data_IF_885144816268
#
_entry.id   IF_885144816268
#
_cell.length_a   1.000
_cell.length_b   1.000
_cell.length_c   1.000
_cell.angle_alpha   90.00
_cell.angle_beta   90.00
_cell.angle_gamma   90.00
#
_symmetry.space_group_name_H-M   'P 1'
#
loop_
_entity.id
_entity.type
_entity.pdbx_description
1 polymer ?
#
# COMPACT_ATOMS: atom_id res chain seq x y z
N UNK A 1 -17.82 -37.34 -10.36
CA UNK A 1 -16.20 -37.03 -8.97
C UNK A 1 -15.37 -36.74 -10.21
N UNK A 2 -14.71 -35.56 -9.79
CA UNK A 2 -13.35 -34.63 -10.56
C UNK A 2 -12.43 -35.65 -10.75
N UNK A 3 -10.81 -35.61 -11.61
CA UNK A 3 -10.32 -36.15 -12.19
C UNK A 3 -9.26 -35.68 -11.44
N UNK A 4 -9.31 -34.92 -10.50
CA UNK A 4 -8.08 -33.97 -10.36
C UNK A 4 -8.47 -34.07 -7.96
N UNK A 5 -9.80 -34.95 -7.96
CA UNK A 5 -10.25 -35.04 -6.70
C UNK A 5 -8.97 -35.64 -6.15
N UNK A 6 -8.56 -35.61 -4.58
CA UNK A 6 -7.62 -36.21 -4.13
C UNK A 6 -7.74 -37.91 -4.17
N UNK A 7 -8.50 -38.13 -4.12
CA UNK A 7 -8.96 -39.73 -4.64
C UNK A 7 -8.75 -40.38 -5.92
N UNK A 8 -9.11 -39.64 -6.83
CA UNK A 8 -8.89 -39.69 -8.33
C UNK A 8 -7.21 -39.82 -8.85
N UNK A 9 -6.29 -38.56 -8.29
CA UNK A 9 -5.03 -38.61 -8.60
C UNK A 9 -4.29 -39.58 -7.49
N UNK A 10 -4.78 -40.06 -6.43
CA UNK A 10 -3.98 -41.41 -5.91
C UNK A 10 -4.24 -42.40 -6.72
N UNK A 11 -5.28 -42.55 -7.33
CA UNK A 11 -6.22 -43.97 -8.05
C UNK A 11 -4.83 -43.61 -9.47
N UNK A 12 -4.88 -42.51 -10.06
CA UNK A 12 -3.82 -42.65 -11.00
C UNK A 12 -2.73 -42.54 -10.61
N UNK A 13 -1.62 -42.81 -9.61
CA UNK A 13 -0.61 -42.50 -9.31
C UNK A 13 -0.29 -44.47 -8.68
N UNK A 14 -1.63 -44.98 -8.42
CA UNK A 14 -1.33 -46.50 -8.19
C UNK A 14 -1.38 -46.85 -9.31
N UNK A 15 -2.37 -46.48 -10.13
CA UNK A 15 -1.90 -47.29 -11.34
C UNK A 15 -0.42 -47.03 -12.44
N UNK A 16 -0.11 -45.99 -12.20
CA UNK A 16 1.36 -45.65 -12.42
C UNK A 16 2.18 -46.96 -11.79
N UNK A 17 2.19 -46.54 -10.82
CA UNK A 17 3.03 -47.76 -9.84
C UNK A 17 2.72 -48.82 -10.14
N UNK A 18 1.66 -49.37 -10.22
CA UNK A 18 1.48 -50.93 -11.16
C UNK A 18 2.06 -51.34 -12.37
N UNK A 19 2.06 -50.57 -12.81
CA UNK A 19 2.86 -50.59 -14.58
C UNK A 19 4.08 -50.45 -14.17
N UNK A 20 4.71 -49.61 -13.31
CA UNK A 20 6.48 -49.37 -13.60
C UNK A 20 6.84 -50.41 -12.56
N UNK A 21 5.97 -50.91 -11.66
CA UNK A 21 6.66 -52.35 -10.82
C UNK A 21 6.66 -53.62 -11.34
N UNK A 22 5.23 -53.25 -12.44
CA UNK A 22 4.50 -55.09 -12.73
C UNK A 22 3.86 -54.95 -11.56
N UNK A 23 3.15 -54.60 -10.69
CA UNK A 23 2.69 -54.94 -9.43
C UNK A 23 1.09 -55.02 -10.18
N UNK A 24 0.41 -56.28 -9.04
CA UNK A 24 -1.59 -55.61 -9.25
C UNK A 24 -1.52 -54.35 -8.49
N UNK A 25 -3.14 -53.92 -9.43
CA UNK A 25 -3.16 -52.72 -9.15
C UNK A 25 -3.54 -52.68 -7.24
N UNK A 26 -4.15 -53.49 -6.57
CA UNK A 26 -4.54 -53.76 -5.26
C UNK A 26 -3.26 -53.34 -4.08
N UNK A 27 -1.93 -53.82 -4.66
CA UNK A 27 -0.59 -54.42 -3.86
C UNK A 27 -0.36 -52.61 -4.32
N UNK A 28 -0.29 -52.24 -5.32
CA UNK A 28 0.03 -50.75 -5.52
C UNK A 28 -0.64 -50.01 -4.37
N UNK A 29 -1.82 -49.80 -4.69
CA UNK A 29 -2.43 -49.00 -3.83
C UNK A 29 -2.36 -49.55 -2.44
N UNK A 30 -1.91 -50.41 -1.59
CA UNK A 30 -1.64 -50.97 -0.12
C UNK A 30 -0.71 -50.21 0.10
N UNK A 31 0.56 -50.26 -0.79
CA UNK A 31 1.70 -49.38 -0.88
C UNK A 31 2.00 -48.25 -0.93
N UNK A 32 0.95 -47.31 -1.73
CA UNK A 32 1.29 -46.01 -1.38
C UNK A 32 0.19 -45.39 -0.16
N UNK A 33 -0.50 -46.66 0.18
CA UNK A 33 -1.23 -46.07 1.59
C UNK A 33 -0.57 -46.05 3.08
N UNK A 34 0.32 -46.81 2.79
CA UNK A 34 0.65 -47.70 3.92
C UNK A 34 1.77 -46.83 4.10
N UNK A 35 2.97 -46.59 2.91
CA UNK A 35 3.49 -45.47 2.52
C UNK A 35 3.03 -43.79 3.41
N UNK A 36 2.26 -43.70 3.07
CA UNK A 36 1.57 -42.57 3.58
C UNK A 36 0.93 -42.20 5.17
N UNK A 37 0.73 -43.75 5.37
CA UNK A 37 0.91 -43.81 7.09
C UNK A 37 -0.55 -43.88 7.55
N UNK A 38 -1.63 -44.47 6.56
CA UNK A 38 -2.89 -44.28 6.60
C UNK A 38 -2.52 -46.48 6.52
N UNK A 39 -3.65 -46.98 7.54
CA UNK A 39 -3.89 -48.23 7.77
C UNK A 39 -4.35 -49.43 6.70
N UNK A 40 -5.25 -48.63 6.12
CA UNK A 40 -5.45 -49.73 4.87
C UNK A 40 -6.62 -48.51 3.35
N UNK A 41 -6.68 -49.09 2.68
CA UNK A 41 -7.75 -47.98 1.08
C UNK A 41 -8.75 -47.58 2.15
N UNK A 42 -9.32 -47.78 2.97
CA UNK A 42 -10.97 -47.79 3.36
C UNK A 42 -10.14 -46.58 4.47
N UNK A 43 -9.47 -46.49 4.93
CA UNK A 43 -9.72 -45.36 5.99
C UNK A 43 -8.63 -44.04 5.02
N UNK A 44 -7.84 -44.39 4.45
CA UNK A 44 -7.45 -43.45 3.07
C UNK A 44 -8.57 -42.73 2.49
N UNK A 45 -9.48 -43.70 1.94
CA UNK A 45 -11.12 -43.26 1.15
C UNK A 45 -11.57 -42.68 2.03
N UNK A 46 -12.04 -42.71 3.25
CA UNK A 46 -12.72 -42.12 3.91
C UNK A 46 -12.35 -40.66 4.51
N UNK A 47 -10.71 -40.77 5.20
CA UNK A 47 -10.14 -39.63 5.05
C UNK A 47 -10.34 -38.52 3.99
N UNK A 48 -9.94 -38.49 2.98
CA UNK A 48 -10.44 -38.12 1.49
C UNK A 48 -11.53 -37.35 1.52
N UNK A 49 -12.25 -37.78 1.63
CA UNK A 49 -13.73 -37.58 1.67
C UNK A 49 -14.11 -36.23 2.81
N UNK A 50 -14.02 -36.60 3.99
CA UNK A 50 -14.01 -35.89 5.26
C UNK A 50 -13.02 -34.93 5.17
N UNK A 51 -11.89 -35.10 5.23
CA UNK A 51 -10.84 -34.14 5.62
C UNK A 51 -9.71 -34.37 4.17
N UNK A 52 -9.79 -33.46 3.02
CA UNK A 52 -9.48 -33.43 1.90
C UNK A 52 -7.79 -32.51 2.15
N UNK A 53 -7.53 -32.17 3.46
CA UNK A 53 -6.47 -31.28 3.66
C UNK A 53 -5.69 -32.28 4.87
N UNK A 54 -5.93 -33.01 5.13
CA UNK A 54 -5.36 -34.20 5.86
C UNK A 54 -3.85 -34.25 5.39
N UNK A 55 -2.75 -34.17 6.81
CA UNK A 55 -1.23 -33.53 5.83
C UNK A 55 -0.93 -35.00 5.56
N UNK A 56 -1.05 -36.30 5.92
CA UNK A 56 -0.82 -37.50 4.95
C UNK A 56 -1.59 -37.57 3.61
N UNK A 57 -2.13 -36.97 3.85
CA UNK A 57 -3.29 -37.46 2.03
C UNK A 57 -2.72 -36.02 1.18
N UNK A 58 -2.30 -34.83 1.97
CA UNK A 58 -1.56 -33.82 1.06
C UNK A 58 -0.10 -34.21 0.45
N UNK A 59 0.34 -34.99 1.49
CA UNK A 59 1.96 -35.26 0.65
C UNK A 59 1.51 -36.26 0.01
N UNK A 60 1.12 -37.46 -0.02
CA UNK A 60 1.05 -38.50 -0.79
C UNK A 60 0.15 -38.29 -2.01
N UNK A 61 -1.23 -37.35 -2.00
CA UNK A 61 -1.62 -37.11 -3.29
C UNK A 61 -1.07 -36.10 -3.77
N UNK A 62 -0.30 -34.76 -3.15
CA UNK A 62 -0.43 -33.55 -3.88
C UNK A 62 1.59 -33.29 -3.60
N UNK A 63 2.32 -34.16 -2.88
CA UNK A 63 3.62 -33.39 -2.94
C UNK A 63 4.02 -32.70 -2.08
N UNK A 64 2.84 -31.59 -1.03
CA UNK A 64 3.34 -30.89 -0.30
C UNK A 64 2.47 -30.91 0.76
N UNK A 65 2.83 -30.19 1.46
CA UNK A 65 2.54 -30.14 3.37
C UNK A 65 1.04 -29.63 3.65
N UNK A 66 0.99 -28.82 2.42
CA UNK A 66 -0.41 -27.44 2.43
C UNK A 66 -0.46 -26.62 1.01
N UNK A 67 -0.99 -26.47 0.67
CA UNK A 67 -1.10 -25.54 -0.58
C UNK A 67 -0.20 -24.65 -0.41
N UNK A 68 -0.12 -23.56 0.26
CA UNK A 68 0.89 -22.32 0.48
C UNK A 68 2.31 -22.87 0.11
N UNK A 69 2.55 -24.21 0.46
CA UNK A 69 4.26 -24.42 -0.18
C UNK A 69 4.18 -24.78 -1.33
N UNK A 70 3.22 -25.26 -2.31
CA UNK A 70 3.18 -25.29 -3.87
C UNK A 70 3.96 -23.95 -4.56
N UNK A 71 4.06 -23.48 -4.21
CA UNK A 71 4.71 -22.03 -4.81
C UNK A 71 6.27 -22.08 -4.85
N UNK A 72 6.84 -23.02 -3.33
CA UNK A 72 8.21 -23.28 -3.38
C UNK A 72 8.68 -24.41 -3.86
N UNK A 73 7.67 -24.77 -4.65
CA UNK A 73 9.18 -26.11 -5.67
C UNK A 73 9.69 -25.13 -6.53
N UNK A 74 10.44 -25.59 -6.63
CA UNK A 74 11.87 -25.10 -7.36
C UNK A 74 11.11 -25.12 -8.91
N UNK A 75 10.74 -25.82 -10.02
CA UNK A 75 10.71 -25.33 -11.44
C UNK A 75 9.18 -24.11 -11.25
N UNK A 76 8.22 -23.61 -10.14
CA UNK A 76 7.27 -23.00 -10.29
C UNK A 76 7.80 -21.71 -9.75
N UNK A 77 9.04 -21.68 -8.90
CA UNK A 77 9.61 -20.02 -8.38
C UNK A 77 9.95 -19.70 -9.00
N UNK A 78 11.43 -20.43 -10.24
CA UNK A 78 11.48 -19.95 -11.02
C UNK A 78 10.57 -19.47 -12.17
N UNK A 79 9.52 -20.07 -12.68
CA UNK A 79 8.61 -19.55 -13.76
C UNK A 79 7.97 -18.18 -13.11
N UNK A 80 7.89 -18.21 -12.08
CA UNK A 80 7.05 -16.74 -11.36
C UNK A 80 7.86 -16.01 -11.51
N UNK A 81 9.27 -15.99 -10.71
CA UNK A 81 10.45 -14.89 -11.06
C UNK A 81 10.57 -14.60 -12.40
N UNK A 82 10.52 -15.16 -13.21
CA UNK A 82 10.52 -15.03 -14.72
C UNK A 82 9.40 -14.05 -15.48
N UNK A 83 7.78 -14.92 -14.66
CA UNK A 83 7.06 -14.02 -15.30
C UNK A 83 6.89 -12.42 -14.56
N UNK A 84 7.28 -12.28 -13.50
CA UNK A 84 7.60 -11.09 -12.79
C UNK A 84 8.26 -9.71 -13.72
N UNK A 85 9.28 -10.82 -13.65
CA UNK A 85 10.69 -9.54 -14.34
C UNK A 85 9.73 -9.44 -16.02
N UNK A 86 9.00 -10.13 -16.13
CA UNK A 86 8.22 -9.68 -18.70
C UNK A 86 7.81 -9.07 -17.51
N UNK A 87 6.53 -9.01 -16.71
CA UNK A 87 5.08 -8.16 -16.53
C UNK A 87 5.79 -7.06 -15.94
N UNK A 88 7.21 -6.61 -15.14
CA UNK A 88 7.32 -5.63 -14.49
C UNK A 88 8.85 -4.96 -15.20
N UNK A 89 8.68 -5.80 -16.72
CA UNK A 89 10.24 -5.29 -17.51
C UNK A 89 10.59 -3.38 -18.19
N UNK A 90 8.70 -2.99 -18.04
CA UNK A 90 8.85 -1.31 -17.95
C UNK A 90 9.02 -0.81 -17.25
N UNK A 91 8.02 -1.02 -15.65
CA UNK A 91 8.61 -0.29 -14.39
C UNK A 91 9.74 -0.21 -13.80
N UNK A 92 10.56 -1.14 -14.50
CA UNK A 92 11.62 -1.64 -13.86
C UNK A 92 12.57 -0.71 -14.55
N UNK A 93 12.28 -0.34 -15.67
CA UNK A 93 13.48 0.43 -16.57
C UNK A 93 13.46 1.66 -16.72
N UNK A 94 12.21 2.41 -15.74
CA UNK A 94 11.84 3.23 -15.01
C UNK A 94 13.06 3.69 -13.41
N UNK A 95 13.38 2.56 -13.10
CA UNK A 95 14.44 2.56 -11.80
C UNK A 95 15.92 2.46 -11.70
N UNK A 96 16.58 2.83 -11.03
CA UNK A 96 17.76 2.58 -10.87
C UNK A 96 18.46 1.22 -10.64
N UNK A 97 18.04 0.19 -9.73
CA UNK A 97 18.09 -0.90 -9.78
C UNK A 97 18.14 -1.97 -10.80
N UNK A 98 18.40 -3.25 -10.49
CA UNK A 98 19.00 -4.23 -11.60
C UNK A 98 19.14 -5.71 -10.71
N UNK A 99 19.00 -6.84 -11.28
CA UNK A 99 18.94 -8.26 -10.92
C UNK A 99 17.99 -8.03 -9.75
N UNK A 100 16.52 -8.16 -10.35
CA UNK A 100 15.68 -7.88 -9.28
C UNK A 100 15.21 -9.66 -8.80
N UNK A 101 14.93 -9.91 -7.89
CA UNK A 101 14.39 -11.09 -7.46
C UNK A 101 13.23 -10.83 -6.41
N UNK A 102 12.51 -11.96 -5.95
CA UNK A 102 11.69 -12.00 -4.82
C UNK A 102 12.23 -12.33 -3.40
N UNK A 103 12.04 -10.79 -2.55
CA UNK A 103 12.93 -10.71 -1.52
C UNK A 103 11.98 -11.24 0.25
N UNK A 104 10.52 -10.92 -0.19
CA UNK A 104 9.74 -11.72 0.19
C UNK A 104 8.63 -11.76 -0.17
N UNK A 105 7.87 -12.83 0.08
CA UNK A 105 6.73 -13.46 -0.52
C UNK A 105 5.52 -13.87 0.42
N UNK A 106 4.20 -13.76 0.81
CA UNK A 106 3.24 -14.22 1.84
C UNK A 106 2.46 -14.30 1.26
N UNK A 107 1.71 -15.69 1.63
CA UNK A 107 0.36 -16.22 0.58
C UNK A 107 -0.75 -15.77 1.77
N UNK A 108 -1.70 -15.29 1.00
CA UNK A 108 -2.74 -14.84 2.17
C UNK A 108 -4.19 -15.47 1.52
N UNK A 109 -4.17 -16.11 0.33
CA UNK A 109 -5.34 -16.79 0.57
C UNK A 109 -4.77 -18.09 -0.44
N UNK A 110 -5.30 -19.38 -0.19
CA UNK A 110 -4.73 -20.52 -1.01
C UNK A 110 -6.09 -21.51 -1.44
N UNK A 111 -6.50 -21.39 -2.72
CA UNK A 111 -8.21 -21.91 -3.14
C UNK A 111 -7.70 -22.94 -3.90
N UNK A 112 -8.29 -24.67 -3.61
CA UNK A 112 -7.90 -25.26 -4.68
C UNK A 112 -9.59 -25.63 -5.47
N UNK A 113 -9.05 -26.08 -6.37
CA UNK A 113 -10.21 -26.41 -7.24
C UNK A 113 -10.46 -27.46 -7.97
N UNK A 114 -11.03 -28.92 -7.43
CA UNK A 114 -10.86 -30.55 -7.84
C UNK A 114 -11.52 -30.24 -9.29
N UNK A 115 -12.39 -29.93 -9.59
CA UNK A 115 -12.94 -29.69 -11.35
C UNK A 115 -11.62 -29.63 -12.20
N UNK A 116 -11.07 -28.32 -11.84
CA UNK A 116 -9.90 -28.03 -12.94
C UNK A 116 -7.97 -28.60 -12.49
N UNK A 117 -8.10 -28.79 -10.97
CA UNK A 117 -6.76 -29.13 -10.11
C UNK A 117 -5.76 -27.86 -10.75
N UNK A 118 -6.98 -26.90 -10.35
CA UNK A 118 -6.22 -25.46 -10.16
C UNK A 118 -6.03 -25.13 -9.25
N UNK A 119 -4.58 -24.61 -8.24
CA UNK A 119 -4.81 -24.00 -7.12
C UNK A 119 -4.57 -22.42 -7.31
N UNK A 120 -5.35 -21.24 -6.95
CA UNK A 120 -5.37 -19.88 -6.98
C UNK A 120 -4.70 -19.58 -5.40
N UNK A 121 -3.41 -19.04 -5.59
CA UNK A 121 -2.86 -18.27 -4.54
C UNK A 121 -3.19 -16.92 -4.31
N UNK A 122 -3.45 -15.95 -3.62
CA UNK A 122 -3.63 -14.72 -3.08
C UNK A 122 -1.94 -14.43 -2.35
N UNK A 123 -1.16 -13.46 -3.08
CA UNK A 123 0.21 -13.44 -2.65
C UNK A 123 0.42 -11.64 -2.63
N UNK A 124 1.17 -11.59 -1.37
CA UNK A 124 1.48 -10.25 -1.12
C UNK A 124 3.42 -10.15 -1.53
N UNK A 125 3.77 -9.92 -2.11
CA UNK A 125 5.21 -10.32 -2.73
C UNK A 125 6.07 -8.57 -2.68
N UNK A 126 7.13 -8.41 -2.35
CA UNK A 126 8.15 -7.42 -2.22
C UNK A 126 9.35 -8.00 -3.76
N UNK A 127 9.26 -7.32 -4.53
CA UNK A 127 10.34 -7.85 -5.72
C UNK A 127 11.00 -6.17 -6.02
N UNK A 128 12.20 -7.17 -5.46
CA UNK A 128 13.97 -6.24 -5.15
C UNK A 128 14.64 -5.93 -5.66
N UNK A 129 15.54 -5.18 -6.49
CA UNK A 129 16.30 -5.12 -7.28
C UNK A 129 18.00 -4.60 -6.12
N UNK A 130 18.97 -4.77 -6.48
CA UNK A 130 20.47 -4.00 -6.20
C UNK A 130 20.71 -2.79 -7.31
N UNK A 131 20.70 -1.96 -6.05
CA UNK A 131 20.90 -0.30 -6.37
C UNK A 131 22.38 -0.25 -7.42
N UNK A 132 22.43 0.67 -8.24
CA UNK A 132 23.59 0.81 -9.29
C UNK A 132 23.89 2.26 -8.35
N UNK A 133 24.67 1.85 -7.26
CA UNK A 133 25.43 3.43 -6.96
C UNK A 133 25.97 4.51 -7.43
N UNK A 134 26.00 4.56 -9.08
CA UNK A 134 26.30 5.66 -10.11
C UNK A 134 25.24 6.36 -10.28
N UNK A 135 24.18 5.75 -9.94
CA UNK A 135 22.55 6.37 -10.92
C UNK A 135 22.18 7.18 -9.91
N UNK A 136 21.40 8.42 -10.38
CA UNK A 136 20.59 8.94 -10.02
C UNK A 136 19.50 8.20 -8.68
N UNK A 137 19.33 8.80 -7.41
CA UNK A 137 18.34 7.71 -6.56
C UNK A 137 17.16 7.52 -7.42
N UNK A 138 16.38 6.48 -7.50
CA UNK A 138 15.29 6.61 -7.90
C UNK A 138 14.47 4.90 -8.36
N UNK A 139 14.29 4.32 -7.30
CA UNK A 139 13.41 2.91 -6.64
C UNK A 139 14.23 2.31 -6.72
N UNK A 140 13.39 1.01 -6.33
CA UNK A 140 14.36 -0.35 -5.77
C UNK A 140 13.53 -1.51 -5.57
N UNK A 141 12.55 -1.22 -5.09
CA UNK A 141 11.58 -2.23 -4.82
C UNK A 141 10.28 -1.91 -5.07
N UNK A 142 9.40 -2.89 -5.19
CA UNK A 142 8.11 -2.87 -5.81
C UNK A 142 7.32 -3.82 -4.67
N UNK A 143 6.22 -3.43 -3.86
CA UNK A 143 5.31 -4.24 -3.42
C UNK A 143 4.59 -4.49 -4.21
N UNK A 144 3.98 -5.50 -4.23
CA UNK A 144 2.87 -6.33 -4.99
C UNK A 144 1.65 -7.10 -4.49
N UNK A 145 0.58 -6.98 -4.95
CA UNK A 145 -0.12 -7.89 -4.36
C UNK A 145 -0.88 -8.46 -5.53
N UNK A 146 -0.46 -9.53 -6.11
CA UNK A 146 -1.13 -10.55 -7.00
C UNK A 146 -1.79 -11.91 -7.17
N UNK A 147 -2.10 -12.48 -7.92
CA UNK A 147 -2.85 -14.02 -7.96
C UNK A 147 -2.43 -14.73 -8.90
N UNK A 148 -1.74 -16.08 -8.14
CA UNK A 148 -0.75 -17.07 -8.59
C UNK A 148 -1.67 -18.41 -8.94
N UNK A 149 -1.66 -18.54 -10.07
CA UNK A 149 -2.59 -19.52 -10.27
C UNK A 149 -1.59 -20.78 -10.65
N UNK A 150 -1.92 -21.61 -10.36
CA UNK A 150 -0.92 -23.42 -10.63
C UNK A 150 -1.86 -24.56 -10.78
N UNK A 151 -1.36 -24.72 -11.79
CA UNK A 151 -1.70 -26.15 -12.53
C UNK A 151 -1.32 -27.66 -12.11
N UNK A 152 -1.87 -28.75 -11.29
CA UNK A 152 -0.97 -29.66 -11.68
C UNK A 152 -1.03 -31.05 -12.57
N UNK A 153 0.06 -31.09 -13.16
CA UNK A 153 0.29 -32.20 -14.30
C UNK A 153 1.47 -32.90 -14.26
N UNK A 154 1.37 -34.19 -14.47
CA UNK A 154 2.16 -35.51 -14.57
C UNK A 154 2.88 -35.25 -12.80
N UNK A 155 1.87 -35.35 -11.87
CA UNK A 155 2.48 -34.90 -10.57
C UNK A 155 3.31 -33.87 -10.01
N UNK A 156 3.26 -32.70 -10.58
CA UNK A 156 4.18 -31.68 -10.64
C UNK A 156 3.29 -30.52 -10.34
N UNK A 157 3.62 -29.78 -9.91
CA UNK A 157 3.29 -28.06 -9.78
C UNK A 157 4.02 -27.52 -10.74
N UNK A 158 3.18 -26.79 -12.01
CA UNK A 158 3.66 -25.52 -12.52
C UNK A 158 2.44 -24.87 -12.72
N UNK A 159 3.32 -23.60 -13.50
CA UNK A 159 2.40 -22.13 -13.30
C UNK A 159 1.40 -22.51 -14.56
N UNK A 160 0.71 -21.86 -14.00
CA UNK A 160 -0.59 -21.79 -15.64
C UNK A 160 0.11 -20.70 -16.67
N UNK A 161 -0.59 -20.93 -17.84
CA UNK A 161 0.15 -19.54 -19.07
C UNK A 161 -1.30 -18.86 -17.95
N UNK A 162 0.05 -17.27 -18.59
CA UNK A 162 -0.67 -15.99 -17.82
C UNK A 162 -1.02 -16.50 -16.61
N UNK A 163 -0.52 -17.10 -15.81
CA UNK A 163 -0.98 -17.35 -14.42
C UNK A 163 -0.66 -16.58 -12.94
N UNK A 164 -0.33 -15.53 -13.79
CA UNK A 164 0.20 -14.47 -12.78
C UNK A 164 -0.49 -13.28 -12.84
N UNK A 165 -1.27 -12.94 -12.52
CA UNK A 165 -2.03 -11.57 -11.91
C UNK A 165 -1.41 -10.33 -10.96
N UNK A 166 -0.92 -9.33 -11.42
CA UNK A 166 -0.64 -8.37 -10.39
C UNK A 166 -1.94 -7.57 -10.28
N UNK A 167 -2.75 -7.49 -9.46
CA UNK A 167 -3.64 -6.93 -9.13
C UNK A 167 -3.61 -5.53 -8.64
N UNK A 168 -2.58 -5.71 -7.82
CA UNK A 168 -1.67 -3.79 -7.33
C UNK A 168 -0.47 -3.43 -7.29
N UNK A 169 0.34 -2.63 -7.09
CA UNK A 169 1.66 -2.98 -7.58
C UNK A 169 2.12 -1.28 -7.26
N UNK A 170 3.02 -1.03 -5.87
CA UNK A 170 3.81 0.62 -5.41
C UNK A 170 5.16 0.43 -5.66
N UNK A 171 5.95 1.27 -5.78
CA UNK A 171 7.14 1.28 -5.88
C UNK A 171 7.58 1.71 -4.49
N UNK A 172 8.70 1.64 -4.10
CA UNK A 172 9.33 2.78 -2.90
C UNK A 172 9.47 4.23 -3.25
N UNK A 173 9.87 4.34 -4.00
CA UNK A 173 9.86 6.06 -4.95
C UNK A 173 8.43 6.43 -4.77
N UNK A 174 7.66 5.69 -4.89
CA UNK A 174 5.90 5.96 -4.78
C UNK A 174 5.67 6.30 -3.33
N UNK A 175 5.87 5.59 -2.58
CA UNK A 175 6.05 5.55 -1.07
C UNK A 175 6.30 6.77 -0.66
N UNK A 176 7.56 7.11 -1.01
CA UNK A 176 8.69 7.93 -0.38
C UNK A 176 7.89 9.37 -0.89
N UNK A 177 7.59 9.40 -1.91
CA UNK A 177 6.19 10.93 -2.85
C UNK A 177 5.07 11.15 -1.88
N UNK A 178 4.57 9.85 -1.68
CA UNK A 178 2.89 10.16 -0.75
C UNK A 178 3.51 10.54 0.76
N UNK A 179 4.77 9.91 1.10
CA UNK A 179 5.07 10.40 2.71
C UNK A 179 5.77 12.07 2.74
N UNK A 180 6.21 12.08 1.51
CA UNK A 180 6.66 13.77 1.51
C UNK A 180 5.74 14.48 1.57
N UNK A 181 4.41 14.14 0.69
CA UNK A 181 3.35 15.01 0.21
C UNK A 181 2.40 15.43 1.92
N UNK A 182 2.14 14.12 2.81
CA UNK A 182 1.65 13.75 4.03
C UNK A 182 2.21 14.54 4.63
N UNK A 183 3.67 14.79 4.98
CA UNK A 183 4.10 15.73 5.98
C UNK A 183 4.04 17.05 5.34
N UNK A 184 4.33 17.46 3.67
CA UNK A 184 4.01 18.62 3.69
C UNK A 184 2.54 19.58 3.88
N UNK A 185 1.19 18.50 3.54
CA UNK A 185 -0.17 19.11 4.00
C UNK A 185 0.51 19.20 5.60
N UNK A 186 0.55 18.31 6.60
CA UNK A 186 0.70 18.45 8.15
C UNK A 186 1.60 19.50 8.34
N UNK A 187 2.50 20.02 7.52
CA UNK A 187 2.73 21.58 7.47
C UNK A 187 2.25 22.69 6.85
N UNK A 188 1.65 22.13 6.00
CA UNK A 188 0.58 23.28 5.69
C UNK A 188 -1.04 23.86 6.99
N UNK A 189 -0.93 22.50 7.29
CA UNK A 189 -2.24 22.75 8.38
C UNK A 189 -1.60 23.09 9.52
N UNK A 190 -0.63 22.98 9.84
CA UNK A 190 0.36 23.67 11.12
C UNK A 190 0.59 25.02 10.94
N UNK A 191 0.24 25.32 9.64
CA UNK A 191 0.10 26.75 9.32
C UNK A 191 -0.69 27.41 9.19
N UNK A 192 -1.87 26.85 8.57
CA UNK A 192 -3.29 27.32 8.54
C UNK A 192 -4.15 27.30 9.89
N UNK A 193 -3.26 26.64 10.95
CA UNK A 193 -4.17 26.29 12.03
C UNK A 193 -3.49 27.79 13.21
N UNK A 194 -2.31 28.34 12.42
CA UNK A 194 -2.00 29.11 12.79
C UNK A 194 -2.50 30.95 12.64
N UNK A 195 -3.03 30.91 11.82
CA UNK A 195 -3.42 32.12 10.98
C UNK A 195 -4.78 32.33 11.94
N UNK A 196 -4.73 33.76 11.88
CA UNK A 196 -5.90 34.56 12.77
C UNK A 196 -6.27 35.38 11.69
N UNK A 197 -7.58 35.88 12.13
CA UNK A 197 -8.50 36.58 11.34
C UNK A 197 -7.94 38.07 11.35
N UNK A 198 -8.49 38.83 10.71
CA UNK A 198 -8.05 40.38 10.67
C UNK A 198 -8.42 40.83 12.45
N UNK A 199 -10.01 40.99 12.50
CA UNK A 199 -10.24 40.89 13.55
C UNK A 199 -9.90 40.66 14.87
N UNK A 200 -9.26 39.32 15.02
CA UNK A 200 -8.54 39.18 15.83
C UNK A 200 -6.93 39.33 16.24
N UNK A 201 -6.15 39.58 15.12
CA UNK A 201 -5.19 40.48 14.85
C UNK A 201 -5.11 41.97 15.27
N UNK A 202 -6.09 42.21 14.97
CA UNK A 202 -6.35 44.14 15.37
C UNK A 202 -7.19 43.89 17.02
N UNK A 203 -7.45 42.98 17.41
CA UNK A 203 -7.93 43.03 19.09
C UNK A 203 -6.55 42.78 19.74
N UNK A 204 -6.01 41.92 18.98
CA UNK A 204 -5.05 41.46 20.20
C UNK A 204 -3.68 43.06 19.90
N UNK A 205 -3.74 43.60 18.93
CA UNK A 205 -2.66 44.85 19.05
C UNK A 205 -3.21 45.94 19.38
N UNK A 206 -4.58 46.19 19.22
CA UNK A 206 -5.09 47.60 19.82
C UNK A 206 -5.53 46.70 21.82
N UNK A 207 -5.58 45.88 22.03
CA UNK A 207 -5.96 45.36 22.78
C UNK A 207 -7.44 45.76 23.11
N UNK A 208 -8.55 45.17 22.62
CA UNK A 208 -9.64 45.61 22.86
C UNK A 208 -10.56 43.91 22.65
N UNK A 209 -11.56 43.73 22.60
CA UNK A 209 -12.50 42.85 22.48
C UNK A 209 -12.64 42.73 20.73
N UNK A 210 -12.64 40.41 20.78
CA UNK A 210 -12.62 40.62 18.98
C UNK A 210 -14.00 41.51 18.61
N UNK A 211 -14.98 41.61 19.07
CA UNK A 211 -16.20 41.82 18.47
C UNK A 211 -16.14 43.10 18.15
N UNK A 212 -15.30 44.27 18.73
CA UNK A 212 -15.16 45.60 19.01
C UNK A 212 -14.22 45.70 17.62
N UNK A 213 -13.16 44.78 17.26
CA UNK A 213 -12.18 44.55 16.18
C UNK A 213 -12.68 44.12 14.34
N UNK A 214 -13.74 43.43 14.86
CA UNK A 214 -14.69 42.76 13.85
C UNK A 214 -15.33 44.21 13.20
N UNK A 215 -15.91 45.25 13.88
CA UNK A 215 -16.13 46.45 13.00
C UNK A 215 -15.32 47.50 12.50
N UNK A 216 -13.48 46.89 12.91
CA UNK A 216 -12.85 48.11 12.69
C UNK A 216 -11.99 47.42 11.55
N UNK A 217 -12.57 45.96 11.25
CA UNK A 217 -11.53 44.42 10.42
C UNK A 217 -11.82 45.77 9.14
N UNK A 218 -12.51 46.25 8.47
CA UNK A 218 -13.24 46.88 6.91
C UNK A 218 -11.96 48.15 6.90
N UNK A 219 -11.78 48.70 8.04
CA UNK A 219 -10.92 50.15 7.96
C UNK A 219 -10.01 50.41 6.68
N UNK A 220 -9.58 51.38 6.09
CA UNK A 220 -8.53 51.46 4.99
C UNK A 220 -7.15 51.50 5.42
N UNK A 221 -6.45 50.80 4.83
CA UNK A 221 -4.51 50.55 5.18
C UNK A 221 -4.00 51.22 3.94
N UNK A 222 -3.20 52.01 4.57
CA UNK A 222 -2.06 52.42 3.94
C UNK A 222 -1.08 51.85 4.05
N UNK A 223 0.34 52.01 2.95
CA UNK A 223 1.23 51.47 2.68
C UNK A 223 1.93 52.98 3.14
N UNK A 224 3.20 52.43 4.70
CA UNK A 224 4.56 53.44 4.68
C UNK A 224 5.38 52.62 3.77
N UNK A 225 5.53 52.98 2.19
CA UNK A 225 7.02 52.35 2.26
C UNK A 225 8.20 53.67 1.31
N UNK A 226 9.22 53.23 1.37
CA UNK A 226 10.23 53.77 0.71
C UNK A 226 10.34 54.12 -0.79
N UNK A 227 10.49 54.72 -1.43
CA UNK A 227 10.82 55.01 -2.88
C UNK A 227 11.08 53.88 -3.94
N UNK A 228 12.23 53.05 -3.46
CA UNK A 228 12.18 51.73 -3.95
C UNK A 228 11.40 50.38 -3.33
N UNK A 229 10.14 51.04 -3.18
CA UNK A 229 9.17 49.71 -2.36
C UNK A 229 9.03 49.00 -1.39
N UNK A 230 10.04 49.28 -0.58
CA UNK A 230 10.00 48.93 0.63
C UNK A 230 9.47 49.14 1.96
N UNK A 231 8.53 48.68 2.47
CA UNK A 231 7.52 48.48 3.39
C UNK A 231 7.56 49.00 4.69
N UNK A 232 8.08 49.97 5.58
CA UNK A 232 8.74 50.34 7.08
C UNK A 232 7.12 50.15 8.45
N UNK A 233 6.36 50.22 7.22
CA UNK A 233 4.81 49.95 8.15
C UNK A 233 3.63 50.56 7.80
N UNK A 234 2.59 50.12 7.95
CA UNK A 234 1.57 50.27 7.50
C UNK A 234 0.44 50.96 8.39
N UNK A 235 -0.39 52.11 7.65
CA UNK A 235 -1.39 53.09 8.51
C UNK A 235 -2.70 52.37 8.20
N UNK A 236 -3.45 52.80 9.06
CA UNK A 236 -4.92 51.78 9.42
C UNK A 236 -5.54 53.26 9.94
N UNK A 237 -6.64 53.17 9.45
CA UNK A 237 -7.36 54.71 9.62
C UNK A 237 -9.06 54.07 9.92
N UNK A 238 -9.09 54.77 11.43
CA UNK A 238 -10.45 53.77 12.08
C UNK A 238 -11.49 54.98 12.05
N UNK A 239 -11.37 55.91 11.31
CA UNK A 239 -12.29 57.21 11.63
C UNK A 239 -13.69 56.71 10.72
N UNK A 240 -13.62 56.12 9.88
CA UNK A 240 -14.87 55.89 8.91
C UNK A 240 -15.84 54.83 9.57
N UNK A 241 -15.09 53.89 10.87
CA UNK A 241 -15.64 52.03 11.59
C UNK A 241 -16.10 52.52 12.57
N UNK A 242 -14.90 53.57 13.35
CA UNK A 242 -15.14 53.81 14.65
C UNK A 242 -16.26 54.22 15.09
N UNK A 243 -17.43 53.60 15.76
CA UNK A 243 -18.38 54.69 16.51
C UNK A 243 -18.78 54.83 17.77
N UNK A 244 -19.21 55.55 18.70
CA UNK A 244 -19.74 55.20 19.96
C UNK A 244 -19.08 55.26 20.68
N UNK A 245 -18.77 54.06 21.79
CA UNK A 245 -18.08 54.16 23.02
C UNK A 245 -16.40 53.65 22.15
N UNK A 246 -16.19 52.86 21.44
CA UNK A 246 -15.04 52.42 20.85
C UNK A 246 -14.49 53.46 20.51
N UNK A 247 -14.95 54.45 19.54
CA UNK A 247 -14.37 55.77 18.80
C UNK A 247 -13.70 56.61 20.22
N UNK A 248 -14.59 56.49 21.02
CA UNK A 248 -14.05 57.53 22.35
C UNK A 248 -13.43 56.61 23.19
N UNK A 249 -12.47 55.11 23.26
CA UNK A 249 -11.52 54.62 23.87
C UNK A 249 -10.45 54.66 23.31
N UNK A 250 -10.78 54.00 21.63
CA UNK A 250 -9.46 54.59 21.19
C UNK A 250 -8.83 55.81 21.34
N UNK A 251 -9.42 57.11 20.84
CA UNK A 251 -9.17 58.35 20.97
C UNK A 251 -8.37 58.50 22.39
N UNK A 252 -8.83 57.91 23.23
CA UNK A 252 -8.59 58.18 24.95
C UNK A 252 -7.07 57.36 25.04
N UNK A 253 -7.03 56.45 24.41
CA UNK A 253 -5.90 55.45 24.42
C UNK A 253 -4.90 55.80 23.49
N UNK A 254 -5.09 56.01 22.54
CA UNK A 254 -4.13 56.05 21.18
C UNK A 254 -3.77 57.61 20.65
N UNK A 255 -5.20 58.38 21.70
CA UNK A 255 -4.83 59.79 20.41
C UNK A 255 -5.44 60.37 19.40
N UNK A 256 -5.84 59.04 18.52
CA UNK A 256 -5.59 59.27 17.14
C UNK A 256 -6.57 58.18 17.00
N UNK A 257 -7.26 58.55 16.23
CA UNK A 257 -8.02 56.90 14.73
C UNK A 257 -7.32 56.77 13.96
N UNK A 258 -6.11 57.04 13.27
CA UNK A 258 -5.04 56.63 12.68
C UNK A 258 -4.26 55.91 13.53
N UNK A 259 -3.33 54.80 13.13
CA UNK A 259 -2.74 53.85 14.23
C UNK A 259 -1.52 53.24 13.19
N UNK A 260 -0.83 53.01 13.71
CA UNK A 260 0.65 52.43 12.99
C UNK A 260 0.30 50.83 13.19
N UNK A 261 0.58 50.28 12.32
CA UNK A 261 0.57 48.45 12.33
C UNK A 261 2.02 48.28 12.00
N UNK A 262 3.12 47.48 12.47
CA UNK A 262 4.03 46.60 12.47
C UNK A 262 4.58 46.33 11.08
N UNK A 263 5.35 46.32 10.33
CA UNK A 263 5.69 45.94 8.46
C UNK A 263 4.98 44.42 8.47
N UNK A 264 5.49 43.15 10.20
CA UNK A 264 5.19 41.82 9.73
C UNK A 264 3.53 42.15 10.55
N UNK A 265 2.89 42.69 10.60
CA UNK A 265 1.06 42.48 11.47
C UNK A 265 0.31 41.94 10.54
N UNK A 266 0.94 41.48 8.88
CA UNK A 266 -0.38 41.08 8.30
C UNK A 266 0.57 39.19 7.98
N UNK A 267 1.79 38.86 8.55
CA UNK A 267 2.15 37.61 8.47
C UNK A 267 1.58 36.76 8.76
N UNK A 268 0.93 36.73 9.82
CA UNK A 268 -0.07 35.76 10.73
C UNK A 268 -1.33 35.93 10.48
N UNK A 269 -1.97 36.50 9.35
CA UNK A 269 -3.09 36.64 9.68
C UNK A 269 -3.65 36.19 7.97
N UNK A 270 -4.95 35.32 7.85
CA UNK A 270 -5.56 35.10 6.90
C UNK A 270 -6.08 35.73 5.55
N UNK A 271 -5.16 35.84 4.20
CA UNK A 271 -5.42 36.81 3.32
C UNK A 271 -6.94 36.32 2.72
N UNK A 272 -7.95 36.78 3.41
CA UNK A 272 -9.21 36.60 1.88
C UNK A 272 -8.81 37.44 0.93
N UNK A 273 -8.43 36.69 0.08
CA UNK A 273 -8.28 37.81 -1.41
C UNK A 273 -9.12 36.81 -2.16
#
# INVERSE_FOLDING_TARGET
MSDFSPLNIFKSQAKQLARDQGLKLSVAQETLVQKAGFADYHEFSVVAQRNPRDPRLMVAVFGIKDFPQAIHEDDVYADLEQELEEQLSDAIAETNASGFTIDALTINTADYTDSTGMLSLGVSLTYQGQQDQERVYHGAAFFLTATVELLRRDSKWQLAEDGVSIADGESDADRDRRSEQEYWATVEEARSSNRMSMAQALAIELGITVDNAELLAGSEITTNESDDGLVYSYWINFEPEAEGELRADLLARFGSLEYELHANFFDDIEHDF
#
